data_IF_334818278363
#
_entry.id   IF_334818278363
#
_cell.length_a   1.000
_cell.length_b   1.000
_cell.length_c   1.000
_cell.angle_alpha   90.00
_cell.angle_beta   90.00
_cell.angle_gamma   90.00
#
_symmetry.space_group_name_H-M   'P 1'
#
loop_
_entity.id
_entity.type
_entity.pdbx_description
1 polymer ?
#
# COMPACT_ATOMS: atom_id res chain seq x y z
N UNK A 1 10.34 28.49 -7.80
CA UNK A 1 9.54 28.48 -6.80
C UNK A 1 9.00 27.24 -6.95
N UNK A 2 9.77 25.91 -6.89
CA UNK A 2 8.99 24.64 -7.32
C UNK A 2 8.01 24.04 -5.70
N UNK A 3 6.87 24.06 -6.50
CA UNK A 3 6.23 23.10 -5.61
C UNK A 3 6.23 21.73 -5.62
N UNK A 4 7.05 21.38 -5.02
CA UNK A 4 7.65 19.97 -4.49
C UNK A 4 6.33 19.16 -3.66
N UNK A 5 4.86 19.42 -4.22
CA UNK A 5 3.61 18.82 -3.98
C UNK A 5 3.85 16.78 -3.67
N UNK A 6 5.16 16.81 -2.56
CA UNK A 6 4.73 14.92 -1.82
C UNK A 6 4.28 14.77 -1.34
N UNK A 7 3.70 13.84 -1.80
CA UNK A 7 2.27 13.10 -0.89
C UNK A 7 2.44 11.83 -0.82
N UNK A 8 2.23 11.40 0.37
CA UNK A 8 2.21 10.21 0.64
C UNK A 8 0.81 9.38 -0.11
N UNK A 9 0.76 8.19 -0.69
CA UNK A 9 -0.84 7.63 -0.33
C UNK A 9 -0.43 6.43 0.21
N UNK A 10 -1.03 5.98 1.62
CA UNK A 10 -1.04 4.38 1.87
C UNK A 10 -2.02 3.61 1.16
N UNK A 11 -2.06 2.58 0.64
CA UNK A 11 -2.71 1.54 0.04
C UNK A 11 -2.16 0.15 1.15
N UNK A 12 -3.35 -0.38 1.94
CA UNK A 12 -3.98 -1.51 2.19
C UNK A 12 -4.21 -2.47 1.44
N UNK A 13 -3.59 -3.62 1.01
CA UNK A 13 -3.73 -4.21 -0.21
C UNK A 13 -3.71 -5.67 0.54
N UNK A 14 -4.96 -6.35 0.31
CA UNK A 14 -4.71 -8.21 0.22
C UNK A 14 -3.88 -8.49 -0.64
N UNK A 15 -2.64 -9.65 -0.45
CA UNK A 15 -2.72 -10.48 -1.52
C UNK A 15 -3.33 -11.90 -1.77
N UNK A 16 -3.79 -11.94 -2.88
CA UNK A 16 -4.72 -12.93 -3.01
C UNK A 16 -4.00 -13.89 -3.75
N UNK A 17 -3.43 -14.77 -3.13
CA UNK A 17 -2.64 -15.86 -4.19
C UNK A 17 -3.47 -16.19 -5.63
N UNK A 18 -3.33 -16.47 -7.05
CA UNK A 18 -3.90 -16.12 -8.34
C UNK A 18 -4.03 -18.09 -8.17
N UNK A 19 -5.13 -18.39 -8.74
CA UNK A 19 -5.58 -19.68 -8.54
C UNK A 19 -5.07 -19.74 -10.46
N UNK A 20 -3.81 -20.23 -10.94
CA UNK A 20 -3.53 -20.24 -12.19
C UNK A 20 -3.84 -22.09 -12.31
N UNK A 21 -4.68 -22.27 -13.43
CA UNK A 21 -5.11 -23.95 -13.56
C UNK A 21 -3.96 -24.68 -13.87
N UNK A 22 -3.10 -24.66 -13.89
CA UNK A 22 -1.73 -25.72 -13.93
C UNK A 22 -0.99 -25.36 -12.59
N UNK A 23 -1.62 -26.64 -11.72
CA UNK A 23 -0.49 -27.57 -10.76
C UNK A 23 0.91 -26.44 -10.20
N UNK A 24 0.66 -26.41 -8.78
CA UNK A 24 1.73 -27.11 -7.80
C UNK A 24 1.22 -27.32 -6.43
N UNK A 25 0.85 -28.13 -5.72
CA UNK A 25 0.75 -29.36 -4.69
C UNK A 25 2.08 -28.57 -3.82
N UNK A 26 1.67 -27.44 -3.03
CA UNK A 26 2.05 -27.54 -1.84
C UNK A 26 1.45 -27.47 -0.72
N UNK A 27 1.15 -27.58 -0.04
CA UNK A 27 0.16 -27.46 1.21
C UNK A 27 -0.83 -26.46 1.50
N UNK A 28 -1.82 -26.86 0.90
CA UNK A 28 -2.93 -26.01 1.68
C UNK A 28 -2.82 -25.64 2.92
N UNK A 29 -2.47 -24.52 3.16
CA UNK A 29 -2.74 -23.63 4.38
C UNK A 29 -3.87 -22.47 4.22
N UNK A 30 -4.75 -22.93 4.29
CA UNK A 30 -5.51 -21.74 4.28
C UNK A 30 -5.25 -20.53 4.84
N UNK A 31 -4.20 -19.74 4.72
CA UNK A 31 -3.65 -18.62 4.86
C UNK A 31 -4.43 -17.64 4.60
N UNK A 32 -5.24 -16.90 5.91
CA UNK A 32 -5.40 -15.72 6.03
C UNK A 32 -4.89 -14.84 4.65
N UNK A 33 -5.70 -13.34 4.04
CA UNK A 33 -5.26 -13.04 3.13
C UNK A 33 -4.00 -11.72 4.14
N UNK A 34 -2.93 -12.57 3.66
CA UNK A 34 -1.29 -11.62 4.06
C UNK A 34 -1.78 -10.30 3.62
N UNK A 35 -1.80 -9.36 4.75
CA UNK A 35 -2.02 -8.02 4.48
C UNK A 35 -1.18 -7.42 4.42
N UNK A 36 -0.97 -6.45 3.39
CA UNK A 36 0.49 -5.89 3.13
C UNK A 36 0.14 -4.22 3.17
N UNK A 37 0.93 -3.30 3.22
CA UNK A 37 0.92 -2.22 3.80
C UNK A 37 1.74 -1.54 2.55
N UNK A 38 1.02 -0.48 1.69
CA UNK A 38 2.52 0.02 0.70
C UNK A 38 2.15 1.84 0.80
N UNK A 39 3.35 2.16 1.15
CA UNK A 39 3.57 3.39 0.95
C UNK A 39 3.71 3.98 0.02
N UNK A 40 3.21 4.78 -1.32
CA UNK A 40 3.62 5.62 -2.39
C UNK A 40 4.18 7.10 -2.39
N UNK A 41 5.25 7.08 -1.88
CA UNK A 41 5.43 9.21 -2.07
C UNK A 41 6.06 8.98 -3.17
N UNK A 42 4.81 10.13 -3.55
CA UNK A 42 5.23 11.06 -4.91
C UNK A 42 6.12 11.93 -4.55
N UNK A 43 7.29 11.90 -5.30
CA UNK A 43 8.06 13.37 -5.66
C UNK A 43 8.14 13.81 -6.70
N UNK A 44 9.04 14.44 -7.55
CA UNK A 44 9.01 15.06 -8.43
C UNK A 44 8.68 14.42 -9.92
N UNK A 45 9.43 13.47 -10.13
CA UNK A 45 9.80 12.51 -11.25
C UNK A 45 8.83 11.17 -10.65
N UNK A 46 9.15 10.47 -9.53
CA UNK A 46 8.98 9.23 -9.86
C UNK A 46 7.89 8.66 -8.32
N UNK A 47 7.67 7.67 -8.69
CA UNK A 47 6.45 7.04 -7.48
C UNK A 47 7.30 5.96 -6.65
N UNK A 48 7.69 6.02 -5.44
CA UNK A 48 8.56 5.50 -4.76
C UNK A 48 7.74 4.64 -3.73
N UNK A 49 7.76 3.33 -3.42
CA UNK A 49 6.81 2.50 -3.45
C UNK A 49 7.62 1.30 -1.90
N UNK A 50 7.36 1.47 -1.05
CA UNK A 50 7.50 1.03 -0.06
C UNK A 50 6.68 -0.16 0.80
N UNK A 51 6.87 -1.49 0.17
CA UNK A 51 5.72 -2.66 0.90
C UNK A 51 6.30 -3.47 2.05
N UNK A 52 5.08 -2.64 3.09
CA UNK A 52 5.27 -3.80 4.27
C UNK A 52 4.29 -4.51 4.73
N UNK A 53 5.23 -5.56 4.84
CA UNK A 53 3.69 -7.06 5.21
C UNK A 53 3.54 -6.83 6.72
N UNK A 54 4.00 -6.34 7.89
CA UNK A 54 4.07 -6.07 8.95
C UNK A 54 3.11 -5.08 9.64
N UNK A 55 1.65 -5.37 10.05
CA UNK A 55 0.96 -3.96 10.21
C UNK A 55 1.34 -3.11 11.35
N UNK A 56 2.25 -3.82 12.64
CA UNK A 56 2.04 -3.27 13.80
C UNK A 56 3.61 -2.45 13.36
N UNK A 57 4.45 -2.63 12.24
CA UNK A 57 5.52 -1.27 11.67
C UNK A 57 4.80 -0.58 11.03
N UNK A 58 4.16 -0.96 10.31
CA UNK A 58 3.03 0.17 9.49
C UNK A 58 2.52 1.25 10.16
N UNK A 59 1.96 0.65 10.99
CA UNK A 59 1.21 1.65 11.99
C UNK A 59 2.16 2.74 12.82
N UNK A 60 3.32 2.20 13.17
CA UNK A 60 4.87 3.11 13.84
C UNK A 60 4.98 3.85 12.72
N UNK A 61 5.31 3.84 10.70
CA UNK A 61 5.66 4.31 10.51
C UNK A 61 4.64 5.73 9.43
N UNK A 62 3.50 4.84 9.74
CA UNK A 62 2.56 5.91 9.43
C UNK A 62 2.81 7.33 9.87
N UNK A 63 2.69 7.31 11.92
CA UNK A 63 2.96 8.10 12.72
C UNK A 63 4.30 9.02 12.72
N UNK A 64 5.40 8.44 11.58
CA UNK A 64 6.53 8.80 12.03
C UNK A 64 6.81 9.57 11.03
N UNK A 65 5.54 9.68 9.60
CA UNK A 65 5.31 10.72 8.24
C UNK A 65 5.38 11.89 8.82
N UNK A 66 6.32 13.03 8.28
CA UNK A 66 6.25 15.02 8.65
C UNK A 66 5.10 14.70 8.79
N UNK A 67 4.25 15.94 9.55
CA UNK A 67 2.88 16.55 9.50
C UNK A 67 2.95 17.32 8.64
N UNK A 68 3.75 18.09 8.20
CA UNK A 68 3.63 18.75 6.92
C UNK A 68 3.63 18.34 4.81
N UNK A 69 3.55 16.73 5.54
CA UNK A 69 3.26 16.12 4.23
C UNK A 69 1.57 15.34 3.71
N UNK A 70 1.29 15.84 3.04
CA UNK A 70 -0.16 15.02 2.89
C UNK A 70 -0.03 13.62 2.49
N UNK A 71 -1.21 13.59 3.76
CA UNK A 71 -1.36 11.79 3.70
C UNK A 71 -2.50 11.58 3.03
N UNK A 72 -2.92 10.64 2.01
CA UNK A 72 -4.19 10.10 1.58
C UNK A 72 -4.18 8.64 1.78
N UNK A 73 -4.86 8.38 2.55
CA UNK A 73 -4.83 6.61 2.83
C UNK A 73 -6.51 6.11 1.30
N UNK A 74 -5.72 5.48 1.03
CA UNK A 74 -6.31 5.05 -0.49
C UNK A 74 -7.44 3.56 0.08
N UNK A 75 -8.30 3.97 -0.02
CA UNK A 75 -9.42 2.49 -0.17
C UNK A 75 -10.07 2.72 -1.34
N UNK A 76 -10.26 1.34 -1.97
CA UNK A 76 -10.28 1.25 -2.94
C UNK A 76 -11.91 1.41 -3.45
N UNK A 77 -12.70 2.20 -3.19
CA UNK A 77 -14.36 3.03 -3.35
C UNK A 77 -13.60 3.81 -4.79
N UNK A 78 -14.20 2.72 -5.81
CA UNK A 78 -14.42 4.19 -6.87
C UNK A 78 -15.04 5.79 -6.97
N UNK A 79 -14.42 6.61 -7.67
CA UNK A 79 -14.56 7.85 -7.29
C UNK A 79 -15.95 8.00 -7.66
N UNK A 80 -17.40 8.60 -6.80
CA UNK A 80 -18.49 8.40 -7.06
C UNK A 80 -18.33 9.96 -8.09
N UNK A 81 -18.56 9.86 -9.53
CA UNK A 81 -18.59 10.89 -10.25
C UNK A 81 -20.06 11.57 -10.18
N UNK A 82 -19.95 12.69 -9.54
CA UNK A 82 -20.88 13.80 -9.41
C UNK A 82 -21.32 14.01 -10.65
#
# INVERSE_FOLDING_TARGET
MNSHNTVARIKRTALKPHATSASLKTKSKSKAPTHVTKFKIRCSRYLYTLVLDDAEKAEKLKQSLPPGLKVEDVSTKAPKKK
#
